data_IF_774075540073
#
_entry.id   IF_774075540073
#
_cell.length_a   1.000
_cell.length_b   1.000
_cell.length_c   1.000
_cell.angle_alpha   90.00
_cell.angle_beta   90.00
_cell.angle_gamma   90.00
#
_symmetry.space_group_name_H-M   'P 1'
#
loop_
_entity.id
_entity.type
_entity.pdbx_description
1 polymer ?
#
# COMPACT_ATOMS: atom_id res chain seq x y z
N UNK A 1 18.55 7.49 13.82
CA UNK A 1 17.72 7.10 12.58
C UNK A 1 17.36 5.69 13.67
N UNK A 2 16.38 5.31 13.34
CA UNK A 2 15.68 4.50 14.22
C UNK A 2 16.50 2.49 13.17
N UNK A 3 16.72 1.68 13.52
CA UNK A 3 17.23 0.37 13.46
C UNK A 3 16.03 0.33 12.71
N UNK A 4 16.43 -0.06 10.86
CA UNK A 4 15.23 -0.54 9.82
C UNK A 4 14.37 -1.62 10.81
N UNK A 5 15.37 -2.43 11.78
CA UNK A 5 14.03 -3.76 12.10
C UNK A 5 13.24 -2.95 13.46
N UNK A 6 13.42 -1.73 13.76
CA UNK A 6 12.39 -1.14 14.93
C UNK A 6 11.49 -0.81 13.69
N UNK A 7 11.36 -0.31 12.74
CA UNK A 7 10.65 0.43 11.54
C UNK A 7 9.34 -0.71 11.18
N UNK A 8 9.94 -1.97 11.17
CA UNK A 8 9.05 -3.28 10.41
C UNK A 8 8.46 -3.20 11.65
N UNK A 9 8.17 -3.53 12.77
CA UNK A 9 7.54 -3.72 13.99
C UNK A 9 5.92 -3.02 13.87
N UNK A 10 6.65 -1.71 13.80
CA UNK A 10 5.23 -0.36 13.60
C UNK A 10 4.27 -0.44 12.23
N UNK A 11 4.77 -1.35 11.41
CA UNK A 11 4.09 -1.71 10.00
C UNK A 11 3.14 -2.34 10.36
N UNK A 12 1.82 -1.97 10.05
CA UNK A 12 0.60 -3.29 10.33
C UNK A 12 0.33 -4.35 9.63
N UNK A 13 1.05 -4.88 8.87
CA UNK A 13 1.56 -6.28 8.08
C UNK A 13 2.10 -7.30 9.14
N UNK A 14 3.13 -6.61 9.71
CA UNK A 14 4.26 -7.33 10.74
C UNK A 14 4.21 -7.08 12.00
N UNK A 15 2.94 -6.21 12.65
CA UNK A 15 2.41 -6.07 13.81
C UNK A 15 2.29 -7.36 15.05
N UNK A 16 1.85 -8.71 14.07
CA UNK A 16 2.12 -9.66 14.66
C UNK A 16 3.37 -10.59 14.55
N UNK A 17 3.79 -10.34 13.96
CA UNK A 17 5.51 -11.18 14.04
C UNK A 17 6.59 -10.96 15.16
N UNK A 18 6.94 -11.96 15.83
CA UNK A 18 7.75 -12.08 16.88
C UNK A 18 9.70 -11.80 15.99
N UNK A 19 10.49 -11.53 16.82
CA UNK A 19 11.48 -11.29 16.39
C UNK A 19 12.48 -12.19 15.61
N UNK A 20 11.65 -13.44 15.71
CA UNK A 20 12.83 -14.52 14.81
C UNK A 20 11.75 -14.19 13.76
N UNK A 21 10.17 -14.18 13.59
CA UNK A 21 10.00 -13.77 12.16
C UNK A 21 10.09 -12.66 11.18
N UNK A 22 10.51 -11.16 12.08
CA UNK A 22 11.19 -10.03 11.38
C UNK A 22 12.38 -10.60 10.98
N UNK A 23 13.66 -11.48 11.44
CA UNK A 23 15.05 -11.64 11.35
C UNK A 23 14.62 -11.97 10.08
N UNK A 24 13.81 -13.61 9.86
CA UNK A 24 13.09 -14.15 8.77
C UNK A 24 13.07 -13.18 7.32
N UNK A 25 11.65 -11.75 7.74
CA UNK A 25 11.03 -11.47 6.96
C UNK A 25 12.30 -10.25 6.07
N UNK A 26 12.81 -9.74 7.34
CA UNK A 26 14.43 -8.95 6.57
C UNK A 26 15.17 -9.46 5.75
N UNK A 27 15.65 -10.56 5.41
CA UNK A 27 16.16 -11.20 4.54
C UNK A 27 15.74 -10.99 3.13
N UNK A 28 14.65 -10.82 2.70
CA UNK A 28 13.46 -10.56 1.89
C UNK A 28 13.44 -9.15 1.65
N UNK A 29 13.51 -8.43 2.28
CA UNK A 29 13.23 -6.57 2.08
C UNK A 29 14.24 -5.86 1.47
N UNK A 30 14.01 -5.51 0.39
CA UNK A 30 14.93 -4.87 -0.19
C UNK A 30 14.62 -3.37 -0.61
N UNK A 31 15.63 -2.43 -0.23
CA UNK A 31 15.39 -1.31 0.05
C UNK A 31 15.54 -0.54 -1.47
N UNK A 32 14.61 -0.07 -1.49
CA UNK A 32 14.70 0.83 -2.88
C UNK A 32 14.18 2.46 -2.93
N UNK A 33 15.07 3.04 -3.72
CA UNK A 33 15.46 4.79 -3.96
C UNK A 33 14.59 5.41 -5.04
N UNK A 34 13.63 6.24 -4.29
CA UNK A 34 13.16 7.23 -5.65
C UNK A 34 13.46 8.52 -5.50
N UNK A 35 13.40 9.46 -6.50
CA UNK A 35 13.51 10.53 -6.92
C UNK A 35 11.95 11.58 -6.61
N UNK A 36 11.93 12.87 -5.61
CA UNK A 36 10.94 13.88 -6.02
C UNK A 36 10.22 13.55 -7.59
N UNK A 37 9.19 13.14 -7.58
CA UNK A 37 8.34 13.11 -8.93
C UNK A 37 8.55 12.11 -9.79
N UNK A 38 8.98 10.91 -9.00
CA UNK A 38 9.17 9.99 -9.89
C UNK A 38 8.43 9.22 -9.44
N UNK A 39 7.64 8.10 -10.60
CA UNK A 39 6.56 7.34 -10.45
C UNK A 39 7.15 5.92 -9.62
N UNK A 40 6.37 5.53 -8.08
CA UNK A 40 6.90 3.92 -7.65
C UNK A 40 5.62 3.26 -8.33
N UNK A 41 4.59 3.65 -8.56
CA UNK A 41 3.41 2.42 -9.06
C UNK A 41 2.64 3.33 -10.62
N UNK A 42 2.01 2.74 -11.09
CA UNK A 42 1.54 3.25 -12.49
C UNK A 42 0.46 2.38 -12.43
N UNK A 43 -0.53 3.20 -12.21
CA UNK A 43 -2.24 2.72 -12.66
C UNK A 43 -2.07 1.67 -14.00
N UNK A 44 -3.40 0.74 -14.00
CA UNK A 44 -3.13 -0.19 -15.06
C UNK A 44 -2.41 -0.96 -15.69
N UNK A 45 -0.93 -0.77 -15.05
CA UNK A 45 -0.26 -1.76 -14.95
C UNK A 45 -0.11 -2.91 -14.09
N UNK A 46 0.72 -3.95 -14.57
CA UNK A 46 0.74 -5.26 -13.88
C UNK A 46 1.63 -5.14 -12.68
N UNK A 47 1.41 -5.29 -11.56
CA UNK A 47 1.93 -5.45 -10.43
C UNK A 47 2.55 -6.77 -9.44
N UNK A 48 3.77 -6.91 -8.81
CA UNK A 48 4.16 -8.00 -8.90
C UNK A 48 4.79 -7.62 -7.63
N UNK A 49 4.70 -6.34 -6.78
CA UNK A 49 6.03 -5.96 -5.97
C UNK A 49 4.49 -5.29 -5.00
N UNK A 50 4.95 -4.99 -3.91
CA UNK A 50 4.30 -4.24 -2.80
C UNK A 50 5.22 -3.43 -2.09
N UNK A 51 5.09 -2.30 -1.57
CA UNK A 51 5.92 -1.52 -0.63
C UNK A 51 5.68 -0.77 0.33
N UNK A 52 6.83 -0.38 1.37
CA UNK A 52 6.83 0.25 2.76
C UNK A 52 7.48 1.26 2.24
N UNK A 53 7.05 2.31 3.06
CA UNK A 53 7.84 3.99 2.99
C UNK A 53 8.36 3.29 4.41
N UNK A 54 9.65 4.06 4.18
CA UNK A 54 10.84 3.94 5.43
C UNK A 54 10.84 5.56 5.56
N UNK A 55 11.09 6.31 4.30
CA UNK A 55 11.62 7.88 4.32
C UNK A 55 10.87 8.52 2.89
N UNK A 56 10.35 10.12 3.45
CA UNK A 56 9.96 10.63 2.00
C UNK A 56 8.43 10.51 2.43
N UNK A 57 7.67 11.24 1.46
CA UNK A 57 6.35 11.27 0.81
C UNK A 57 5.67 10.76 -0.22
N UNK A 58 4.65 10.20 -0.61
CA UNK A 58 4.29 9.66 -2.07
C UNK A 58 2.78 10.18 -1.64
N UNK A 59 2.07 10.29 -2.75
CA UNK A 59 0.94 10.46 -3.47
C UNK A 59 0.03 9.48 -3.98
N UNK A 60 -1.06 9.06 -3.69
CA UNK A 60 -1.76 8.00 -4.24
C UNK A 60 -2.83 8.77 -5.48
N UNK A 61 -3.21 8.67 -6.63
CA UNK A 61 -3.70 9.04 -7.22
C UNK A 61 -4.31 8.12 -8.52
N UNK A 62 -5.89 8.66 -9.12
CA UNK A 62 -6.46 7.84 -9.62
C UNK A 62 -6.63 8.59 -10.63
N UNK A 63 -6.77 8.17 -12.08
CA UNK A 63 -7.41 8.50 -13.21
C UNK A 63 -8.55 8.60 -13.38
N UNK A 64 -9.37 9.58 -13.64
CA UNK A 64 -11.21 9.07 -13.00
C UNK A 64 -11.46 10.00 -15.48
N UNK A 65 -12.15 9.23 -15.65
CA UNK A 65 -12.82 9.35 -16.90
C UNK A 65 -14.23 10.42 -16.89
N UNK A 66 -14.21 11.32 -16.95
CA UNK A 66 -15.34 12.29 -16.41
C UNK A 66 -16.60 12.66 -17.51
N UNK A 67 -16.73 11.15 -18.25
CA UNK A 67 -17.67 11.29 -19.95
C UNK A 67 -16.66 12.24 -20.88
N UNK A 68 -17.26 13.29 -21.50
CA UNK A 68 -16.75 13.66 -22.90
C UNK A 68 -14.75 14.01 -22.59
N UNK A 69 -13.97 13.31 -23.11
CA UNK A 69 -12.50 12.91 -23.07
C UNK A 69 -11.46 13.36 -22.20
N UNK A 70 -12.54 14.36 -20.78
CA UNK A 70 -11.62 14.97 -20.01
C UNK A 70 -11.19 14.22 -19.00
N UNK A 71 -9.98 13.28 -18.94
CA UNK A 71 -9.19 12.83 -17.54
C UNK A 71 -8.52 13.64 -16.45
N UNK A 72 -8.76 13.46 -15.65
CA UNK A 72 -8.11 14.18 -14.33
C UNK A 72 -7.67 13.31 -13.62
N UNK A 73 -6.62 13.68 -12.98
CA UNK A 73 -6.09 12.69 -11.76
C UNK A 73 -6.57 13.57 -10.79
N UNK A 74 -7.26 12.40 -9.93
CA UNK A 74 -8.29 12.95 -8.78
C UNK A 74 -6.82 12.18 -7.27
N UNK A 75 -6.40 12.78 -6.43
CA UNK A 75 -5.84 12.63 -5.42
C UNK A 75 -6.31 12.01 -4.65
N UNK A 76 -6.35 10.38 -4.02
CA UNK A 76 -6.92 9.93 -3.05
C UNK A 76 -6.44 9.95 -1.88
N UNK A 77 -5.22 10.12 -1.47
CA UNK A 77 -4.63 10.02 -0.18
C UNK A 77 -2.96 10.75 -0.55
N UNK A 78 -2.19 11.09 0.44
CA UNK A 78 -0.61 11.07 1.27
C UNK A 78 -0.76 10.36 1.79
N UNK A 79 0.82 9.94 1.61
CA UNK A 79 1.45 8.47 2.68
C UNK A 79 2.87 9.05 3.13
N UNK A 80 3.15 9.27 4.45
CA UNK A 80 4.59 9.21 4.85
C UNK A 80 5.11 7.67 5.75
N UNK A 81 6.15 7.60 6.46
CA UNK A 81 6.79 6.72 7.44
C UNK A 81 5.32 6.33 8.28
N UNK A 82 4.90 7.27 9.40
CA UNK A 82 4.06 7.02 9.87
C UNK A 82 2.73 7.06 9.89
N UNK A 83 2.34 6.48 8.46
CA UNK A 83 0.96 6.07 7.77
C UNK A 83 0.93 4.19 8.74
N UNK A 84 2.25 4.15 8.56
CA UNK A 84 3.06 2.64 9.10
C UNK A 84 1.92 1.59 7.80
N UNK A 85 1.71 2.32 6.24
CA UNK A 85 0.78 1.43 5.45
C UNK A 85 1.87 0.89 4.12
N UNK A 86 1.29 -0.15 3.72
CA UNK A 86 1.34 -0.82 2.69
C UNK A 86 0.95 -0.15 1.24
N UNK A 87 1.45 -0.07 0.42
CA UNK A 87 1.27 0.25 -1.19
C UNK A 87 1.41 -0.71 -1.96
N UNK A 88 0.54 -0.94 -3.01
CA UNK A 88 0.44 -1.76 -4.13
C UNK A 88 0.31 -3.24 -3.79
N UNK A 89 0.14 -4.09 -2.40
CA UNK A 89 -0.52 -4.87 -2.20
C UNK A 89 -1.98 -5.48 -2.50
N UNK A 90 -2.72 -4.80 -3.30
CA UNK A 90 -3.83 -5.47 -3.98
C UNK A 90 -3.28 -5.70 -5.49
N UNK A 91 -2.67 -5.38 -6.03
CA UNK A 91 -2.04 -6.15 -7.16
C UNK A 91 -0.85 -7.43 -7.28
N UNK A 92 -0.46 -7.03 -5.48
CA UNK A 92 0.43 -8.50 -5.84
C UNK A 92 0.07 -9.30 -5.23
N UNK A 93 -1.47 -9.08 -4.63
CA UNK A 93 -1.95 -10.47 -3.77
C UNK A 93 -3.53 -10.91 -4.70
N UNK A 94 -4.02 -10.08 -5.61
CA UNK A 94 -5.40 -10.26 -6.55
C UNK A 94 -4.78 -10.66 -7.67
N UNK A 95 -3.25 -10.27 -7.83
CA UNK A 95 -2.91 -10.53 -9.29
C UNK A 95 -3.69 -9.52 -10.37
N UNK A 96 -4.17 -8.79 -10.17
CA UNK A 96 -4.83 -7.68 -10.98
C UNK A 96 -4.09 -6.81 -11.19
N UNK A 97 -4.67 -5.82 -12.30
CA UNK A 97 -3.50 -4.50 -12.71
C UNK A 97 -3.54 -3.43 -11.26
N UNK A 98 -2.18 -2.64 -11.14
CA UNK A 98 -2.57 -1.39 -10.18
C UNK A 98 -3.57 -0.40 -10.05
N UNK A 99 -4.08 -0.25 -9.10
CA UNK A 99 -5.94 -0.09 -9.14
C UNK A 99 -5.45 1.56 -8.75
N UNK A 100 -4.46 2.12 -8.78
CA UNK A 100 -3.53 3.75 -8.73
C UNK A 100 -2.54 3.88 -8.74
N UNK A 101 -2.04 5.57 -9.06
CA UNK A 101 -0.78 5.43 -9.17
C UNK A 101 0.03 5.84 -8.09
N UNK A 102 1.03 5.99 -8.13
CA UNK A 102 1.91 6.52 -6.31
C UNK A 102 2.89 6.82 -7.04
N UNK A 103 3.22 8.19 -6.67
CA UNK A 103 4.88 9.28 -6.89
C UNK A 103 5.30 9.46 -6.14
N UNK A 104 6.65 9.77 -6.15
CA UNK A 104 7.23 10.24 -4.90
C UNK A 104 7.00 11.95 -4.66
N UNK A 105 6.40 12.03 -3.81
CA UNK A 105 6.29 13.49 -3.61
C UNK A 105 7.74 14.35 -2.94
N UNK A 106 8.63 13.55 -2.76
CA UNK A 106 10.03 13.89 -1.67
C UNK A 106 10.75 12.58 -2.11
N UNK A 107 12.16 12.87 -2.14
CA UNK A 107 13.18 11.94 -2.28
C UNK A 107 12.46 10.97 -0.84
N UNK A 108 11.97 9.62 -1.78
CA UNK A 108 11.55 8.18 -0.88
C UNK A 108 12.80 7.25 -0.78
N UNK A 109 12.78 6.73 0.06
CA UNK A 109 13.22 4.75 0.41
C UNK A 109 11.86 4.04 0.91
N UNK A 110 12.06 3.23 0.40
CA UNK A 110 10.89 1.87 0.42
C UNK A 110 11.53 0.71 0.93
N UNK A 111 10.41 -0.21 1.69
CA UNK A 111 11.16 -1.99 1.12
C UNK A 111 10.29 -2.57 0.43
N UNK A 112 10.82 -2.57 -0.80
CA UNK A 112 9.98 -3.54 -1.94
C UNK A 112 9.88 -5.01 -1.01
N UNK A 113 8.78 -5.63 -1.72
CA UNK A 113 8.92 -7.16 -1.43
C UNK A 113 7.98 -7.62 -2.59
N UNK A 114 8.60 -8.34 -3.28
CA UNK A 114 7.92 -9.33 -4.37
C UNK A 114 6.90 -10.45 -4.03
N UNK A 115 6.83 -10.65 -4.56
CA UNK A 115 5.43 -11.71 -5.10
C UNK A 115 5.96 -12.98 -4.78
N UNK A 116 7.05 -13.40 -5.31
CA UNK A 116 7.51 -14.50 -5.55
C UNK A 116 8.99 -14.38 -4.42
N UNK A 117 9.24 -13.34 -3.48
CA UNK A 117 9.43 -13.98 -2.20
C UNK A 117 8.49 -14.17 -1.17
N UNK A 118 7.01 -13.49 -1.64
CA UNK A 118 6.73 -13.77 -0.36
C UNK A 118 5.95 -14.97 -0.50
N UNK A 119 5.30 -15.85 -1.73
CA UNK A 119 5.40 -17.15 -1.84
C UNK A 119 6.46 -17.87 -1.63
N UNK A 120 7.66 -17.52 -1.57
CA UNK A 120 8.28 -18.56 -0.99
C UNK A 120 8.38 -18.49 0.80
N UNK A 121 8.27 -17.59 1.00
CA UNK A 121 7.81 -17.45 2.77
C UNK A 121 6.71 -18.18 3.05
N UNK A 122 5.89 -18.15 2.53
CA UNK A 122 4.25 -19.10 2.96
C UNK A 122 4.79 -20.73 2.04
N UNK A 123 5.66 -20.75 1.57
CA UNK A 123 6.27 -22.19 1.24
C UNK A 123 6.80 -22.87 2.53
N UNK A 124 7.76 -22.31 2.86
CA UNK A 124 9.27 -22.57 3.31
C UNK A 124 8.50 -22.11 4.88
N UNK A 125 7.91 -21.48 5.37
CA UNK A 125 7.49 -21.08 6.45
C UNK A 125 5.76 -20.60 6.85
N UNK A 126 5.40 -21.69 6.64
CA UNK A 126 3.72 -20.93 6.70
C UNK A 126 3.27 -20.55 7.99
N UNK A 127 4.03 -20.80 9.15
CA UNK A 127 3.36 -20.20 9.98
C UNK A 127 3.57 -18.37 9.87
N UNK A 128 4.73 -18.05 9.69
CA UNK A 128 5.23 -17.24 9.12
C UNK A 128 4.16 -16.78 8.03
N UNK A 129 4.17 -16.98 6.93
CA UNK A 129 2.84 -16.84 6.00
C UNK A 129 1.79 -16.37 6.03
N UNK A 130 1.25 -16.97 7.13
CA UNK A 130 0.09 -17.09 7.86
C UNK A 130 -0.17 -15.52 8.16
N UNK A 131 0.85 -15.12 9.26
CA UNK A 131 0.68 -14.33 10.29
C UNK A 131 0.83 -12.96 9.14
N UNK A 132 1.46 -13.06 7.86
CA UNK A 132 1.50 -12.02 7.12
C UNK A 132 0.36 -12.01 6.11
N UNK A 133 0.26 -12.62 5.86
CA UNK A 133 -1.30 -12.85 4.87
C UNK A 133 -2.69 -12.06 6.14
N UNK A 134 -2.67 -12.78 7.32
CA UNK A 134 -3.68 -12.49 8.18
C UNK A 134 -3.34 -10.78 8.41
N UNK A 135 -1.81 -10.28 8.44
CA UNK A 135 -1.84 -8.21 8.28
C UNK A 135 -2.61 -8.23 7.26
N UNK A 136 -2.27 -8.78 5.91
CA UNK A 136 -2.62 -7.68 4.78
C UNK A 136 -4.22 -7.81 5.13
N UNK A 137 -5.14 -9.38 5.81
CA UNK A 137 -6.24 -8.96 5.60
C UNK A 137 -7.04 -8.19 6.04
N UNK A 138 -6.03 -7.76 7.56
CA UNK A 138 -6.62 -6.72 8.41
C UNK A 138 -6.85 -5.21 7.29
N UNK A 139 -5.43 -5.07 6.62
CA UNK A 139 -5.66 -4.03 6.43
C UNK A 139 -6.53 -3.74 5.19
N UNK A 140 -7.01 -4.72 4.53
CA UNK A 140 -7.49 -4.74 3.29
C UNK A 140 -8.97 -4.84 3.82
N UNK A 141 -9.27 -5.28 5.04
CA UNK A 141 -10.93 -5.10 6.16
C UNK A 141 -10.98 -3.67 6.46
N UNK A 142 -9.48 -3.32 6.32
CA UNK A 142 -9.83 -1.58 7.21
C UNK A 142 -10.11 -0.40 6.05
N UNK A 143 -9.13 -1.12 5.10
CA UNK A 143 -9.59 0.16 4.12
C UNK A 143 -11.02 -0.36 2.71
N UNK A 144 -11.55 -1.55 3.10
CA UNK A 144 -12.83 -1.71 2.62
C UNK A 144 -14.00 -0.65 3.63
N UNK A 145 -13.82 -0.94 4.99
CA UNK A 145 -14.61 -0.27 5.80
C UNK A 145 -14.43 1.27 5.40
N UNK A 146 -13.38 1.97 5.54
CA UNK A 146 -13.33 3.21 5.59
C UNK A 146 -14.00 3.31 3.82
N UNK A 147 -13.82 2.94 2.38
CA UNK A 147 -14.64 2.96 1.62
C UNK A 147 -15.86 2.57 1.55
N UNK A 148 -16.26 2.20 2.51
CA UNK A 148 -17.74 1.66 3.02
C UNK A 148 -18.29 3.56 3.22
N UNK A 149 -17.45 3.68 4.44
CA UNK A 149 -17.86 4.80 5.32
C UNK A 149 -17.58 5.88 4.18
N UNK A 150 -17.09 6.19 3.21
CA UNK A 150 -16.80 7.13 2.55
C UNK A 150 -18.14 7.51 1.42
N UNK A 151 -18.25 6.19 1.00
CA UNK A 151 -19.17 6.15 0.05
C UNK A 151 -20.57 6.61 0.78
N UNK A 152 -20.67 6.24 2.16
CA UNK A 152 -22.07 6.86 3.22
C UNK A 152 -21.90 8.24 2.84
N UNK A 153 -21.12 8.75 3.43
CA UNK A 153 -21.18 10.13 3.41
C UNK A 153 -21.06 11.21 2.07
N UNK A 154 -20.85 10.76 0.91
CA UNK A 154 -20.56 11.32 -0.35
C UNK A 154 -22.31 10.97 -0.68
N UNK A 155 -22.91 10.10 -0.73
CA UNK A 155 -24.15 9.79 -0.72
C UNK A 155 -25.25 10.60 -0.28
N UNK A 156 -24.73 10.81 1.21
CA UNK A 156 -25.49 11.52 2.11
C UNK A 156 -25.11 13.22 1.69
N UNK A 157 -24.07 13.33 1.65
CA UNK A 157 -24.12 15.04 0.95
C UNK A 157 -24.43 15.29 0.13
N UNK A 158 -24.73 14.09 -0.90
CA UNK A 158 -25.42 14.32 -2.58
C UNK A 158 -26.88 14.65 -2.27
N UNK A 159 -27.38 13.37 -1.55
CA UNK A 159 -28.94 13.76 -1.20
C UNK A 159 -29.35 15.00 -0.32
N UNK A 160 -28.86 15.49 0.70
CA UNK A 160 -28.48 16.61 0.96
C UNK A 160 -28.65 17.73 0.37
N UNK A 161 -27.81 17.84 -0.96
CA UNK A 161 -27.70 18.93 -2.22
C UNK A 161 -28.24 18.88 -2.72
N UNK A 162 -29.30 17.86 -3.13
CA UNK A 162 -30.30 17.92 -4.23
C UNK A 162 -31.67 18.56 -3.33
N UNK A 163 -31.56 17.61 -2.44
CA UNK A 163 -33.42 18.10 -1.55
C UNK A 163 -33.44 19.59 -1.21
N UNK A 164 -32.26 20.09 -1.30
CA UNK A 164 -32.28 22.05 -1.44
C UNK A 164 -32.42 23.07 -2.63
#
# INVERSE_FOLDING_TARGET
MKDPKDIIKDIVIFSRLSDNDIKIISNILREVRFKEGETIIEEDEEGNTMYIILEGEVEISKTLSLGNQDKMDKILTRLTPESHEVIGEMALIAREKRSASVTALSDCVLYEIKRDDLNRIIEENPCLGIKILYGLCELLSKRLKKAGDDIIKLSTALAIALSG
#
